data_IF_854015050251
#
_entry.id   IF_854015050251
#
_cell.length_a   1.000
_cell.length_b   1.000
_cell.length_c   1.000
_cell.angle_alpha   90.00
_cell.angle_beta   90.00
_cell.angle_gamma   90.00
#
_symmetry.space_group_name_H-M   'P 1'
#
loop_
_entity.id
_entity.type
_entity.pdbx_description
1 polymer ?
#
# COMPACT_ATOMS: atom_id res chain seq x y z
N UNK A 1 -22.25 2.39 -5.23
CA UNK A 1 -23.30 3.35 -5.99
C UNK A 1 -23.33 2.57 -7.12
N UNK A 2 -24.18 2.75 -8.10
CA UNK A 2 -24.60 1.73 -9.73
C UNK A 2 -23.19 2.36 -10.39
N UNK A 3 -22.29 0.99 -10.63
CA UNK A 3 -21.40 1.37 -11.88
C UNK A 3 -22.04 2.11 -12.54
N UNK A 4 -20.70 2.58 -13.60
CA UNK A 4 -21.36 3.60 -14.63
C UNK A 4 -22.52 5.08 -14.23
N UNK A 5 -22.57 5.71 -13.13
CA UNK A 5 -22.55 6.66 -12.57
C UNK A 5 -21.76 7.95 -12.57
N UNK A 6 -21.74 9.05 -13.16
CA UNK A 6 -20.44 9.72 -13.72
C UNK A 6 -20.08 11.08 -12.20
N UNK A 7 -21.38 10.25 -11.27
CA UNK A 7 -20.53 10.79 -9.37
C UNK A 7 -19.94 10.00 -8.72
N UNK A 8 -20.48 8.66 -9.42
CA UNK A 8 -19.42 7.68 -8.53
C UNK A 8 -17.61 7.98 -7.96
N UNK A 9 -17.20 8.12 -8.74
CA UNK A 9 -15.77 8.13 -8.30
C UNK A 9 -15.95 9.47 -7.14
N UNK A 10 -16.36 10.88 -7.31
CA UNK A 10 -16.59 11.63 -6.10
C UNK A 10 -16.84 11.05 -4.93
N UNK A 11 -18.29 11.01 -5.10
CA UNK A 11 -18.45 10.06 -3.94
C UNK A 11 -17.68 9.19 -3.20
N UNK A 12 -17.06 8.09 -3.67
CA UNK A 12 -16.07 7.27 -3.66
C UNK A 12 -14.74 8.35 -2.72
N UNK A 13 -14.57 9.01 -3.62
CA UNK A 13 -13.53 10.12 -2.73
C UNK A 13 -13.81 10.59 -1.42
N UNK A 14 -14.99 11.46 -1.60
CA UNK A 14 -15.43 12.03 -0.40
C UNK A 14 -15.74 10.81 0.58
N UNK A 15 -16.49 9.89 0.58
CA UNK A 15 -16.43 8.64 1.13
C UNK A 15 -15.03 8.25 2.33
N UNK A 16 -14.30 7.94 1.39
CA UNK A 16 -13.18 7.82 1.73
C UNK A 16 -11.90 8.95 2.64
N UNK A 17 -11.99 10.29 2.33
CA UNK A 17 -11.55 11.16 2.46
C UNK A 17 -10.54 11.45 3.78
N UNK A 18 -11.62 10.96 4.58
CA UNK A 18 -10.91 10.85 6.90
C UNK A 18 -10.06 9.81 6.66
N UNK A 19 -10.34 8.80 5.70
CA UNK A 19 -9.24 7.61 5.99
C UNK A 19 -7.73 8.70 6.25
N UNK A 20 -7.22 8.78 6.84
CA UNK A 20 -5.55 9.92 6.47
C UNK A 20 -4.56 9.26 7.67
N UNK A 21 -3.23 9.14 7.19
CA UNK A 21 -2.35 9.04 8.43
C UNK A 21 -2.13 10.08 9.24
N UNK A 22 -2.64 10.15 10.75
CA UNK A 22 -1.76 10.77 11.63
C UNK A 22 -0.49 10.92 11.81
N UNK A 23 0.22 9.82 11.25
CA UNK A 23 2.33 9.76 11.44
C UNK A 23 2.85 10.46 10.79
N UNK A 24 4.13 10.85 11.27
CA UNK A 24 4.64 12.35 10.65
C UNK A 24 5.05 11.31 9.37
N UNK A 25 5.98 9.92 9.75
CA UNK A 25 6.87 8.61 8.83
C UNK A 25 5.97 7.76 8.03
N UNK A 26 4.74 8.37 7.91
CA UNK A 26 3.82 7.25 8.05
C UNK A 26 2.86 8.03 6.57
N UNK A 27 2.44 7.34 5.52
CA UNK A 27 1.24 8.16 5.07
C UNK A 27 0.38 6.52 3.95
N UNK A 28 -1.24 7.01 4.04
CA UNK A 28 -1.74 6.36 3.38
C UNK A 28 -1.88 7.40 1.97
N UNK A 29 -2.08 6.52 0.77
CA UNK A 29 -1.78 7.35 -0.36
C UNK A 29 -3.30 6.20 -1.04
N UNK A 30 -4.25 7.28 -1.34
CA UNK A 30 -5.79 6.69 -2.27
C UNK A 30 -5.80 6.72 -3.49
N UNK A 31 -5.93 5.72 -3.86
CA UNK A 31 -6.82 5.91 -5.41
C UNK A 31 -8.09 4.88 -5.82
N UNK A 32 -8.52 5.42 -6.19
CA UNK A 32 -10.39 4.54 -6.26
C UNK A 32 -10.50 3.17 -5.00
N UNK A 33 -10.85 2.60 -5.12
CA UNK A 33 -10.54 0.93 -4.31
C UNK A 33 -9.11 0.92 -3.86
N UNK A 34 -7.97 1.15 -4.50
CA UNK A 34 -6.46 0.80 -4.54
C UNK A 34 -5.91 1.97 -3.44
N UNK A 35 -5.71 1.43 -2.50
CA UNK A 35 -4.86 2.17 -1.25
C UNK A 35 -3.55 1.57 -0.84
N UNK A 36 -2.62 2.25 -0.86
CA UNK A 36 -1.19 2.31 -0.26
C UNK A 36 -0.42 2.94 0.84
N UNK A 37 -0.19 1.95 1.92
CA UNK A 37 0.60 2.58 3.04
C UNK A 37 2.08 2.67 3.01
N UNK A 38 2.50 3.84 3.07
CA UNK A 38 4.04 4.06 2.90
C UNK A 38 4.20 4.43 4.39
N UNK A 39 5.73 3.65 4.45
CA UNK A 39 6.24 3.97 6.06
C UNK A 39 7.94 4.15 5.89
N UNK A 40 8.79 5.18 5.96
CA UNK A 40 10.03 5.77 6.60
C UNK A 40 10.07 4.56 7.74
N UNK A 41 10.66 3.63 7.87
CA UNK A 41 11.14 2.83 9.27
C UNK A 41 12.48 3.14 9.54
N UNK A 42 12.87 3.09 11.22
CA UNK A 42 13.63 3.58 11.54
C UNK A 42 14.57 1.88 11.79
N UNK A 43 15.54 1.81 12.38
CA UNK A 43 15.89 0.57 12.32
C UNK A 43 15.87 -0.32 13.62
N UNK A 44 14.75 0.03 14.10
CA UNK A 44 14.40 -0.43 15.80
C UNK A 44 12.84 -0.58 15.34
N UNK A 45 12.42 -0.54 14.23
CA UNK A 45 10.97 -0.16 14.06
C UNK A 45 10.56 -1.60 13.07
N UNK A 46 9.67 -2.18 14.33
CA UNK A 46 9.59 -3.95 12.93
C UNK A 46 8.36 -3.66 11.92
N UNK A 47 7.93 -2.33 11.18
CA UNK A 47 7.16 -2.47 9.68
C UNK A 47 6.29 -1.25 10.40
N UNK A 48 5.24 -1.29 9.20
CA UNK A 48 4.35 -0.11 9.25
C UNK A 48 3.54 -0.17 10.48
N UNK A 49 3.04 -1.02 11.13
CA UNK A 49 2.24 -1.32 13.12
C UNK A 49 1.53 -0.62 12.93
N UNK A 50 1.83 1.03 13.66
CA UNK A 50 0.67 2.21 14.22
C UNK A 50 -0.39 2.50 13.02
N UNK A 51 0.51 2.77 11.64
CA UNK A 51 -0.57 2.90 10.97
C UNK A 51 -1.73 2.33 9.96
N UNK A 52 -0.56 0.79 10.02
CA UNK A 52 -1.75 -0.36 9.37
C UNK A 52 -2.88 -0.53 10.59
N UNK A 53 -2.40 -0.76 11.69
CA UNK A 53 -3.53 -0.74 12.49
C UNK A 53 -4.72 0.02 12.34
N UNK A 54 -3.99 1.52 12.35
CA UNK A 54 -5.24 2.39 12.19
C UNK A 54 -5.88 2.26 10.71
N UNK A 55 -5.36 1.74 9.56
CA UNK A 55 -6.09 2.09 8.69
C UNK A 55 -6.72 0.63 8.60
N UNK A 56 -6.38 -0.56 9.01
CA UNK A 56 -7.19 -2.03 9.44
C UNK A 56 -8.96 -1.46 10.23
N UNK A 57 -8.75 -0.83 11.03
CA UNK A 57 -9.51 -0.55 11.96
C UNK A 57 -10.37 0.72 10.95
N UNK A 58 -9.96 1.55 10.28
CA UNK A 58 -10.91 2.50 9.78
C UNK A 58 -11.52 1.74 8.37
N UNK A 59 -11.13 0.68 7.41
CA UNK A 59 -11.85 0.01 6.88
C UNK A 59 -12.83 -0.59 7.73
N UNK A 60 -12.55 -1.29 8.88
CA UNK A 60 -13.72 -2.19 9.20
C UNK A 60 -15.06 -1.42 9.86
N UNK A 61 -14.23 0.15 10.28
CA UNK A 61 -15.50 1.33 10.95
C UNK A 61 -16.33 1.86 9.81
N UNK A 62 -15.37 1.74 8.72
CA UNK A 62 -16.07 2.11 7.29
C UNK A 62 -16.74 1.38 6.36
N UNK A 63 -16.99 -0.24 6.89
CA UNK A 63 -17.44 -1.20 6.44
C UNK A 63 -17.09 -1.42 4.93
N UNK A 64 -15.38 -1.06 4.81
CA UNK A 64 -14.53 -1.61 3.95
C UNK A 64 -13.95 -3.04 3.74
N UNK A 65 -14.06 -3.83 2.78
CA UNK A 65 -13.76 -5.25 3.08
C UNK A 65 -11.80 -5.61 2.43
N UNK A 66 -11.18 -5.01 3.37
CA UNK A 66 -9.47 -5.49 3.29
C UNK A 66 -9.51 -6.88 2.06
N UNK A 67 -9.05 -7.13 1.07
CA UNK A 67 -8.58 -8.47 0.21
C UNK A 67 -7.22 -8.81 0.75
N UNK A 68 -6.98 -9.46 1.79
CA UNK A 68 -5.50 -9.33 2.11
C UNK A 68 -4.49 -10.76 1.42
N UNK A 69 -5.28 -11.35 0.58
CA UNK A 69 -4.21 -12.43 -0.52
C UNK A 69 -3.89 -11.10 -1.82
N UNK A 70 -4.99 -9.81 -1.85
CA UNK A 70 -4.35 -8.91 -2.90
C UNK A 70 -3.66 -8.19 -2.57
N UNK A 71 -3.28 -7.75 -0.94
CA UNK A 71 -2.33 -7.18 -0.61
C UNK A 71 -0.87 -7.81 -0.59
N UNK A 72 0.11 -6.50 -0.72
CA UNK A 72 1.49 -6.66 -1.18
C UNK A 72 2.63 -6.04 -0.07
N UNK A 73 3.49 -6.43 0.11
CA UNK A 73 4.64 -5.79 1.17
C UNK A 73 5.57 -5.80 0.35
N UNK A 74 6.34 -4.32 0.18
CA UNK A 74 7.33 -4.45 -0.65
C UNK A 74 8.25 -3.71 0.36
N UNK A 75 9.24 -3.83 0.72
CA UNK A 75 10.51 -3.21 1.41
C UNK A 75 11.70 -2.38 0.38
N UNK A 76 11.76 -1.62 0.58
CA UNK A 76 12.93 -0.73 -0.33
C UNK A 76 13.97 -0.16 0.78
N UNK A 77 15.08 -0.91 0.22
CA UNK A 77 16.20 -0.84 1.46
C UNK A 77 17.27 -0.86 0.81
N UNK A 78 18.58 0.40 0.32
CA UNK A 78 19.66 0.66 -0.24
C UNK A 78 20.75 0.38 0.52
N UNK A 79 20.57 -0.18 1.64
CA UNK A 79 21.80 -0.33 2.79
C UNK A 79 22.35 -1.77 2.34
N UNK A 80 23.99 -2.03 2.26
CA UNK A 80 24.83 -3.38 1.95
C UNK A 80 24.26 -4.17 2.60
N UNK A 81 23.79 -4.68 4.28
CA UNK A 81 23.37 -5.21 5.15
C UNK A 81 22.16 -4.76 5.83
N UNK A 82 21.08 -5.12 5.30
CA UNK A 82 19.53 -4.62 6.00
C UNK A 82 19.37 -5.34 7.22
N UNK A 83 18.79 -4.75 7.81
CA UNK A 83 18.18 -5.40 8.96
C UNK A 83 17.11 -6.28 8.72
N UNK A 84 16.93 -7.29 9.39
CA UNK A 84 16.00 -8.23 9.06
C UNK A 84 14.70 -7.73 9.21
N UNK A 85 13.84 -7.55 8.51
CA UNK A 85 12.72 -6.96 8.84
C UNK A 85 11.50 -7.28 8.83
N UNK A 86 10.62 -7.58 10.06
CA UNK A 86 9.28 -8.69 10.57
C UNK A 86 8.15 -8.50 9.17
N UNK A 87 8.11 -10.36 9.29
CA UNK A 87 6.65 -9.96 8.19
C UNK A 87 5.23 -9.69 8.16
N UNK A 88 5.32 -8.70 7.71
CA UNK A 88 3.73 -8.05 8.11
C UNK A 88 2.77 -8.84 7.87
N UNK A 89 1.56 -8.79 9.08
CA UNK A 89 0.25 -9.70 9.26
C UNK A 89 -0.69 -8.59 9.00
N UNK A 90 -1.99 -8.63 8.13
CA UNK A 90 -3.23 -8.27 8.57
C UNK A 90 -4.04 -9.15 8.69
N UNK A 91 -4.89 -8.95 10.30
CA UNK A 91 -5.96 -9.76 11.15
C UNK A 91 -5.72 -11.29 10.74
N UNK A 92 -3.99 -11.59 11.46
CA UNK A 92 -3.33 -12.93 11.41
C UNK A 92 -3.04 -13.24 10.23
N UNK A 93 -3.71 -13.05 8.62
CA UNK A 93 -3.38 -13.25 7.85
C UNK A 93 -1.72 -12.58 7.38
N UNK A 94 -0.69 -13.58 7.14
CA UNK A 94 0.78 -12.91 6.76
C UNK A 94 0.60 -12.31 4.89
N UNK A 95 1.09 -11.18 4.96
CA UNK A 95 1.22 -10.46 3.73
C UNK A 95 2.22 -11.00 2.51
N UNK A 96 1.66 -10.98 1.56
CA UNK A 96 3.32 -11.60 0.99
C UNK A 96 3.81 -10.17 0.54
N UNK A 97 5.55 -10.72 1.07
CA UNK A 97 6.40 -10.22 0.19
C UNK A 97 7.00 -10.11 -0.80
N UNK A 98 6.90 -9.42 -1.48
CA UNK A 98 6.96 -9.28 -3.07
C UNK A 98 8.73 -7.64 -3.03
N UNK A 99 8.95 -8.29 -4.28
CA UNK A 99 10.26 -7.45 -4.79
C UNK A 99 9.78 -6.57 -6.18
N UNK A 100 8.61 -6.81 -6.91
CA UNK A 100 8.19 -6.11 -7.51
C UNK A 100 6.34 -6.31 -7.93
N UNK A 101 6.20 -4.99 -7.92
CA UNK A 101 4.28 -4.50 -8.14
C UNK A 101 4.20 -3.46 -9.08
N UNK A 102 2.83 -3.82 -9.88
CA UNK A 102 2.05 -3.23 -10.70
C UNK A 102 1.27 -2.39 -10.08
N UNK A 103 1.50 -0.98 -9.73
CA UNK A 103 0.67 -0.31 -9.30
C UNK A 103 -0.02 0.89 -10.34
N UNK A 104 -1.02 1.08 -10.37
CA UNK A 104 -1.17 2.00 -11.27
C UNK A 104 -0.86 2.43 -12.26
N UNK A 105 -0.41 1.10 -12.81
CA UNK A 105 -0.14 0.56 -14.25
C UNK A 105 1.29 0.61 -14.55
N UNK A 106 2.17 1.43 -13.63
CA UNK A 106 3.57 1.37 -13.46
C UNK A 106 3.95 0.50 -12.25
N UNK A 107 5.29 -0.44 -13.46
CA UNK A 107 5.90 -1.34 -12.28
C UNK A 107 7.02 -0.78 -11.47
N UNK A 108 6.77 -1.41 -9.69
CA UNK A 108 7.77 -0.62 -9.14
C UNK A 108 8.88 -1.82 -8.90
N UNK A 109 9.64 -1.69 -8.61
CA UNK A 109 11.00 -2.69 -7.85
C UNK A 109 11.56 -2.13 -6.49
N UNK A 110 11.82 -3.35 -5.70
CA UNK A 110 12.92 -3.07 -4.08
C UNK A 110 13.95 -2.14 -4.53
N UNK A 111 14.03 -1.92 -5.88
CA UNK A 111 15.59 -1.07 -5.97
C UNK A 111 15.58 0.33 -6.70
N UNK A 112 13.69 0.33 -6.97
CA UNK A 112 13.77 1.83 -7.43
C UNK A 112 14.42 1.56 -9.13
N UNK A 113 14.82 0.63 -9.45
CA UNK A 113 15.45 0.78 -10.83
C UNK A 113 14.39 1.64 -12.19
N UNK A 114 13.43 1.19 -12.22
CA UNK A 114 12.08 1.27 -13.34
C UNK A 114 12.83 0.15 -14.73
N UNK A 115 13.22 -0.57 -14.34
CA UNK A 115 13.98 -1.04 -15.60
C UNK A 115 12.86 -2.31 -16.44
N UNK A 116 11.93 -2.73 -15.16
CA UNK A 116 11.20 -3.77 -15.76
C UNK A 116 9.82 -3.11 -16.37
N UNK A 117 9.39 -1.90 -15.56
CA UNK A 117 8.44 -0.61 -15.95
C UNK A 117 9.14 -0.48 -17.69
N UNK A 118 10.35 0.31 -17.72
CA UNK A 118 10.69 0.89 -18.96
C UNK A 118 10.85 -0.38 -20.10
N UNK A 119 11.58 -1.61 -20.07
CA UNK A 119 10.70 -2.71 -20.60
C UNK A 119 9.62 -3.03 -20.68
N UNK A 120 8.56 -2.91 -20.10
CA UNK A 120 6.83 -2.66 -20.58
C UNK A 120 6.73 -1.74 -21.26
N UNK A 121 7.02 -1.16 -21.35
CA UNK A 121 6.72 -0.11 -21.93
C UNK A 121 6.96 -0.07 -23.16
N UNK A 122 8.58 -0.04 -23.63
CA UNK A 122 9.06 0.15 -24.80
C UNK A 122 9.18 -1.02 -25.73
N UNK A 123 8.37 -2.41 -24.92
CA UNK A 123 7.76 -3.63 -26.02
C UNK A 123 6.32 -3.59 -26.38
N UNK A 124 5.82 -2.01 -26.34
CA UNK A 124 4.58 -2.14 -27.13
C UNK A 124 4.87 -1.57 -28.33
#
# INVERSE_FOLDING_TARGET
SPQGCVLSPLLFMLYTNDCKSTFESRHIIKFADDSVIVSLLQDHEAGHGPVLDHFVRWCDDSYLQLNVSKTKDMKIDFRKNPPVTAQTFVKGTAVDTVNHYKYLGTILDDKLSFESNSDAICRK
#
